data_IF_122347963059
#
_entry.id   IF_122347963059
#
_cell.length_a   1.000
_cell.length_b   1.000
_cell.length_c   1.000
_cell.angle_alpha   90.00
_cell.angle_beta   90.00
_cell.angle_gamma   90.00
#
_symmetry.space_group_name_H-M   'P 1'
#
loop_
_entity.id
_entity.type
_entity.pdbx_description
1 polymer ?
#
# COMPACT_ATOMS: atom_id res chain seq x y z
N UNK A 1 10.34 -18.65 8.20
CA UNK A 1 11.62 -17.62 7.65
C UNK A 1 12.67 -17.83 8.68
N UNK A 2 13.76 -18.56 8.24
CA UNK A 2 15.01 -18.62 8.65
C UNK A 2 15.67 -17.19 8.43
N UNK A 3 16.16 -16.32 9.58
CA UNK A 3 16.94 -15.32 9.66
C UNK A 3 18.56 -16.09 9.07
N UNK A 4 18.89 -16.24 7.84
CA UNK A 4 20.53 -16.13 7.53
C UNK A 4 21.02 -15.28 8.61
N UNK A 5 22.09 -15.24 9.34
CA UNK A 5 22.91 -14.17 10.16
C UNK A 5 23.68 -13.79 9.38
N UNK A 6 23.53 -12.50 9.11
CA UNK A 6 24.38 -11.27 8.08
C UNK A 6 25.93 -12.18 8.50
N UNK A 7 26.93 -12.68 7.75
CA UNK A 7 28.09 -13.06 8.34
C UNK A 7 28.49 -11.18 7.99
N UNK A 8 29.68 -11.34 9.04
CA UNK A 8 30.35 -9.93 9.23
C UNK A 8 30.83 -9.64 8.27
N UNK A 9 30.69 -8.68 7.48
CA UNK A 9 31.33 -8.09 6.41
C UNK A 9 33.10 -7.80 6.49
N UNK A 10 33.82 -9.05 5.31
CA UNK A 10 35.41 -8.71 5.71
C UNK A 10 36.04 -7.42 5.86
N UNK A 11 36.65 -6.89 6.79
CA UNK A 11 36.99 -5.65 6.39
C UNK A 11 37.79 -5.32 5.13
N UNK A 12 37.33 -4.29 4.58
CA UNK A 12 38.08 -4.36 3.08
C UNK A 12 39.06 -3.45 3.38
N UNK A 13 40.82 -3.53 2.59
CA UNK A 13 41.39 -2.62 2.90
C UNK A 13 40.82 -1.69 2.17
N UNK A 14 41.19 -0.33 2.65
CA UNK A 14 41.10 1.38 2.92
C UNK A 14 41.89 1.54 1.97
N UNK A 15 41.10 2.03 0.73
CA UNK A 15 41.96 2.89 0.00
C UNK A 15 42.14 3.99 0.31
N UNK A 16 43.30 4.85 0.20
CA UNK A 16 43.32 5.97 0.58
C UNK A 16 43.80 7.05 -0.81
N UNK A 17 43.58 7.97 -0.90
CA UNK A 17 44.32 9.03 -1.61
C UNK A 17 45.97 9.55 -1.53
N UNK A 18 46.64 9.86 -2.67
CA UNK A 18 48.13 10.01 -2.62
C UNK A 18 48.33 11.26 -1.35
N UNK A 19 47.05 11.96 -1.36
CA UNK A 19 47.13 13.15 -0.41
C UNK A 19 47.19 12.56 1.30
N UNK A 20 46.09 11.67 1.42
CA UNK A 20 45.98 11.11 2.98
C UNK A 20 47.47 10.25 3.10
N UNK A 21 47.88 9.63 1.80
CA UNK A 21 49.66 8.99 1.67
C UNK A 21 50.38 9.91 2.52
N UNK A 22 50.45 10.79 1.70
CA UNK A 22 51.34 12.30 2.15
C UNK A 22 50.89 12.48 3.31
N UNK A 23 50.02 12.96 3.66
CA UNK A 23 49.57 13.44 5.45
C UNK A 23 49.84 12.57 5.97
N UNK A 24 49.68 11.23 6.24
CA UNK A 24 50.43 9.98 7.41
C UNK A 24 51.89 10.02 7.24
N UNK A 25 52.54 9.68 6.34
CA UNK A 25 53.80 10.21 6.13
C UNK A 25 54.38 11.40 6.47
N UNK A 26 53.61 12.78 6.59
CA UNK A 26 54.62 13.91 7.19
C UNK A 26 54.18 13.85 8.48
N UNK A 27 52.99 13.36 9.03
CA UNK A 27 53.20 12.79 10.47
C UNK A 27 54.02 12.44 10.95
N UNK A 28 54.12 11.01 11.04
CA UNK A 28 55.46 10.73 10.94
C UNK A 28 57.28 11.20 10.76
N UNK A 29 56.92 11.75 9.95
CA UNK A 29 58.46 12.28 9.65
C UNK A 29 58.55 13.48 10.60
N UNK A 30 57.30 14.64 10.82
CA UNK A 30 57.30 15.19 11.58
C UNK A 30 57.71 14.88 13.04
N UNK A 31 56.78 13.76 13.67
CA UNK A 31 56.96 13.17 15.05
C UNK A 31 58.42 12.90 15.24
N UNK A 32 59.02 12.34 13.82
CA UNK A 32 60.71 11.61 13.96
C UNK A 32 61.84 13.24 14.87
N UNK A 33 61.53 13.77 13.18
CA UNK A 33 62.05 14.91 13.56
C UNK A 33 62.08 15.76 14.68
N UNK A 34 60.89 16.27 15.38
CA UNK A 34 60.39 16.76 16.45
C UNK A 34 61.11 16.19 17.72
N UNK A 35 61.49 14.45 17.62
CA UNK A 35 61.40 13.95 19.04
C UNK A 35 63.64 13.86 18.65
N UNK A 36 64.15 13.51 17.67
CA UNK A 36 65.30 14.19 17.27
C UNK A 36 65.80 14.92 17.75
N UNK A 37 65.12 16.46 17.55
CA UNK A 37 65.43 17.60 17.61
C UNK A 37 65.66 17.78 19.15
N UNK A 38 64.49 17.34 19.92
CA UNK A 38 64.02 17.68 21.04
C UNK A 38 65.54 17.14 22.45
N UNK A 39 65.83 15.67 21.63
CA UNK A 39 66.61 14.80 22.59
C UNK A 39 68.63 14.65 22.02
N UNK A 40 68.69 14.76 20.47
CA UNK A 40 69.45 14.85 20.01
C UNK A 40 70.66 15.59 19.43
N UNK A 41 69.51 16.99 19.16
CA UNK A 41 70.68 17.81 18.39
C UNK A 41 70.81 19.20 19.13
N UNK A 42 71.68 19.84 19.41
CA UNK A 42 71.90 20.96 20.38
C UNK A 42 71.79 22.32 19.47
N UNK A 43 70.61 22.23 18.57
CA UNK A 43 69.89 22.96 17.47
C UNK A 43 69.34 24.11 17.92
N UNK A 44 70.31 25.43 17.67
CA UNK A 44 69.34 27.03 18.19
C UNK A 44 68.52 27.26 17.46
N UNK A 45 67.61 27.19 16.31
CA UNK A 45 66.70 27.31 16.15
C UNK A 45 66.30 26.20 14.30
N UNK A 46 64.98 25.85 14.73
CA UNK A 46 64.77 24.73 13.61
C UNK A 46 63.54 25.29 12.78
N UNK A 47 63.26 25.01 11.49
CA UNK A 47 64.09 24.58 10.39
C UNK A 47 65.50 24.76 10.20
N UNK A 48 65.62 26.06 10.51
CA UNK A 48 66.70 27.08 9.84
C UNK A 48 68.65 26.65 10.43
N UNK A 49 68.93 26.24 11.25
CA UNK A 49 70.10 26.09 11.70
C UNK A 49 70.87 25.18 12.56
N UNK A 50 70.07 23.83 11.76
CA UNK A 50 70.67 22.31 12.26
C UNK A 50 71.95 22.20 11.60
N UNK A 51 72.89 21.84 11.82
CA UNK A 51 74.00 21.55 11.56
C UNK A 51 74.25 19.55 11.41
N UNK A 52 73.44 18.86 11.59
CA UNK A 52 73.54 17.82 11.21
C UNK A 52 73.44 17.90 9.82
N UNK A 53 74.65 17.83 9.19
CA UNK A 53 75.25 17.87 8.08
C UNK A 53 75.01 16.55 7.09
N UNK A 54 74.67 15.24 7.49
CA UNK A 54 74.71 14.55 7.09
C UNK A 54 72.70 14.58 6.72
N UNK A 55 71.91 14.99 5.54
CA UNK A 55 70.61 14.79 4.90
C UNK A 55 69.84 13.69 5.93
N UNK A 56 68.73 14.28 6.25
CA UNK A 56 67.57 13.10 6.91
C UNK A 56 67.78 11.84 6.27
N UNK A 57 67.81 10.63 7.18
CA UNK A 57 67.69 9.68 6.53
C UNK A 57 66.29 9.51 6.20
N UNK A 58 65.84 9.34 5.06
CA UNK A 58 64.93 8.59 4.51
C UNK A 58 65.20 7.61 4.68
N UNK A 59 64.37 6.72 5.00
CA UNK A 59 64.69 5.47 4.87
C UNK A 59 65.56 4.16 5.97
N UNK A 60 65.05 4.31 7.28
CA UNK A 60 65.58 3.87 8.24
C UNK A 60 64.39 4.37 9.61
N UNK A 61 63.70 3.28 8.70
CA UNK A 61 62.41 3.34 10.03
C UNK A 61 62.92 1.85 10.83
N UNK A 62 63.72 2.05 11.89
CA UNK A 62 64.01 0.93 12.93
C UNK A 62 63.07 1.03 13.92
N UNK A 63 62.80 0.02 14.68
CA UNK A 63 62.00 -0.28 15.64
C UNK A 63 61.86 1.11 16.66
N UNK A 64 62.99 1.85 17.05
CA UNK A 64 62.81 3.13 17.67
C UNK A 64 62.17 4.10 17.20
N UNK A 65 62.22 4.00 15.54
CA UNK A 65 61.46 5.32 14.69
C UNK A 65 60.29 4.67 14.76
N UNK A 66 59.84 3.53 14.56
CA UNK A 66 58.24 3.38 14.52
C UNK A 66 57.95 3.95 15.93
N UNK A 67 58.74 3.36 17.21
CA UNK A 67 57.68 4.08 18.65
C UNK A 67 57.93 5.57 18.30
N UNK A 68 58.51 6.59 17.53
CA UNK A 68 58.45 7.58 17.84
C UNK A 68 57.34 8.19 16.46
N UNK A 69 56.96 7.61 15.84
CA UNK A 69 56.44 8.08 14.89
C UNK A 69 54.98 7.19 14.65
N UNK A 70 54.89 6.19 14.94
CA UNK A 70 53.43 5.61 14.63
C UNK A 70 52.20 5.94 15.96
N UNK A 71 52.68 6.83 17.19
CA UNK A 71 51.34 7.58 17.56
C UNK A 71 51.16 8.52 16.68
N UNK A 72 51.69 9.62 15.95
CA UNK A 72 51.67 10.25 15.03
C UNK A 72 50.66 10.02 13.74
N UNK A 73 51.15 9.09 13.29
CA UNK A 73 50.54 8.74 12.27
C UNK A 73 48.94 8.00 12.32
N UNK A 74 48.90 7.25 13.34
CA UNK A 74 47.63 6.73 14.03
C UNK A 74 46.88 7.82 14.75
N UNK A 75 47.20 9.11 15.13
CA UNK A 75 46.39 10.16 15.09
C UNK A 75 45.57 10.65 14.25
N UNK A 76 46.63 10.63 13.14
CA UNK A 76 46.22 11.50 11.95
C UNK A 76 45.18 10.41 11.22
N UNK A 77 45.76 9.07 11.01
CA UNK A 77 44.19 8.02 10.65
C UNK A 77 43.58 7.69 11.19
N UNK A 78 42.80 8.05 12.56
CA UNK A 78 42.26 7.94 13.34
C UNK A 78 41.02 9.27 12.91
N UNK A 79 41.70 10.17 13.01
CA UNK A 79 41.24 11.40 12.19
C UNK A 79 40.12 11.39 10.50
N UNK A 80 41.29 10.52 9.86
CA UNK A 80 40.61 11.09 8.59
C UNK A 80 39.92 9.55 8.37
N UNK A 81 39.87 8.41 9.35
CA UNK A 81 38.53 7.53 9.94
C UNK A 81 37.23 8.34 10.04
N UNK A 82 37.29 9.17 11.15
CA UNK A 82 36.68 9.69 11.84
C UNK A 82 36.11 10.72 10.61
N UNK A 83 36.16 11.51 9.65
CA UNK A 83 36.29 12.24 8.75
C UNK A 83 35.18 11.79 7.60
N UNK A 84 35.74 10.74 7.29
CA UNK A 84 34.51 9.49 6.51
C UNK A 84 33.99 9.09 7.01
N UNK A 85 33.60 8.63 8.25
CA UNK A 85 32.55 8.23 9.23
C UNK A 85 31.51 9.50 8.97
N UNK A 86 31.98 10.36 8.93
CA UNK A 86 31.36 11.84 9.73
C UNK A 86 30.24 12.10 8.16
N UNK A 87 31.18 12.13 7.15
CA UNK A 87 30.68 12.01 5.85
C UNK A 87 29.73 11.10 5.42
N UNK A 88 29.85 9.85 5.53
CA UNK A 88 28.91 8.37 5.68
C UNK A 88 27.38 9.15 6.24
N UNK A 89 27.98 9.19 7.46
CA UNK A 89 26.46 9.96 8.48
C UNK A 89 25.75 10.62 7.68
N UNK A 90 26.18 11.84 6.98
CA UNK A 90 25.55 12.69 6.57
C UNK A 90 24.84 12.34 5.33
N UNK A 91 25.33 11.56 4.44
CA UNK A 91 24.95 11.60 3.70
C UNK A 91 23.76 10.28 3.75
N UNK A 92 24.05 9.46 4.42
CA UNK A 92 22.72 8.32 4.97
C UNK A 92 21.42 9.29 5.77
N UNK A 93 21.81 10.13 6.32
CA UNK A 93 20.47 11.19 6.85
C UNK A 93 19.98 11.82 6.05
N UNK A 94 20.93 12.29 4.62
CA UNK A 94 20.30 13.43 3.27
C UNK A 94 19.31 12.03 2.87
N UNK A 95 19.81 10.51 2.48
CA UNK A 95 18.99 9.55 1.51
C UNK A 95 17.90 9.59 2.32
N UNK A 96 18.09 8.87 3.75
CA UNK A 96 16.61 8.74 4.88
C UNK A 96 15.87 9.86 4.42
N UNK A 97 15.75 11.26 4.51
CA UNK A 97 15.32 12.36 4.46
C UNK A 97 14.48 12.21 3.44
N UNK A 98 15.42 11.90 2.34
CA UNK A 98 14.72 11.81 0.79
C UNK A 98 13.24 10.62 0.93
N UNK A 99 14.02 8.99 1.08
CA UNK A 99 12.98 8.30 1.43
C UNK A 99 11.23 8.72 2.09
N UNK A 100 11.77 9.29 3.28
CA UNK A 100 10.54 9.63 3.91
C UNK A 100 9.98 10.39 3.11
N UNK A 101 10.27 11.64 2.39
CA UNK A 101 9.38 12.14 1.40
C UNK A 101 8.68 11.63 0.47
N UNK A 102 9.38 10.26 -0.21
CA UNK A 102 8.58 9.52 -0.95
C UNK A 102 7.89 8.76 -0.34
N UNK A 103 7.94 8.07 0.70
CA UNK A 103 7.09 7.51 1.45
C UNK A 103 5.75 8.45 1.85
N UNK A 104 5.86 9.42 2.30
CA UNK A 104 4.64 10.65 2.36
C UNK A 104 4.17 10.48 1.44
N UNK A 105 4.79 10.88 -0.11
CA UNK A 105 4.00 11.55 -1.37
C UNK A 105 3.33 10.08 -1.54
N UNK A 106 3.72 8.94 -1.41
CA UNK A 106 3.42 7.53 -1.34
C UNK A 106 1.99 7.07 -1.12
N UNK A 107 2.29 7.36 0.44
CA UNK A 107 0.83 7.42 1.25
C UNK A 107 -0.26 8.36 1.01
N UNK A 108 0.18 9.26 0.49
CA UNK A 108 -0.53 10.44 0.31
C UNK A 108 -1.37 9.97 -1.45
N UNK A 109 -0.87 9.24 -2.10
CA UNK A 109 -1.33 8.65 -3.37
C UNK A 109 -1.98 7.34 -2.78
N UNK A 110 -2.19 6.97 -1.28
CA UNK A 110 -3.06 5.40 -1.29
C UNK A 110 -4.48 6.15 -1.09
N UNK A 111 -5.24 4.85 -2.30
CA UNK A 111 -6.43 4.96 -2.55
C UNK A 111 -6.95 4.92 -1.45
N UNK A 112 -8.34 5.66 -1.03
CA UNK A 112 -9.06 5.44 0.37
C UNK A 112 -9.15 4.14 -0.02
N UNK A 113 -9.49 3.14 1.48
CA UNK A 113 -9.66 2.22 2.16
C UNK A 113 -10.94 1.42 1.20
N UNK A 114 -11.83 2.46 1.12
CA UNK A 114 -12.88 2.15 0.15
C UNK A 114 -13.22 2.85 -1.00
N UNK A 115 -13.52 2.31 -2.17
CA UNK A 115 -14.07 3.30 -2.99
C UNK A 115 -15.25 2.72 -3.69
N UNK A 116 -15.74 3.83 -4.06
CA UNK A 116 -17.03 3.43 -4.65
C UNK A 116 -17.63 3.31 -6.05
N UNK A 117 -18.37 2.19 -5.74
CA UNK A 117 -18.58 1.21 -6.85
C UNK A 117 -19.30 2.02 -8.03
N UNK A 118 -18.81 2.03 -9.47
CA UNK A 118 -19.31 2.96 -10.30
C UNK A 118 -21.00 2.57 -10.92
N UNK A 119 -21.13 1.26 -10.24
CA UNK A 119 -22.29 1.13 -11.02
C UNK A 119 -23.83 1.16 -10.07
N UNK A 120 -23.00 1.02 -8.91
CA UNK A 120 -24.53 1.13 -8.07
C UNK A 120 -24.05 2.17 -6.65
N UNK A 121 -22.83 2.80 -6.70
CA UNK A 121 -22.68 3.87 -5.40
C UNK A 121 -22.36 3.46 -4.09
N UNK A 122 -22.17 2.05 -3.58
CA UNK A 122 -21.60 1.64 -2.78
C UNK A 122 -19.74 1.50 -2.98
N UNK A 123 -19.87 1.79 -1.36
CA UNK A 123 -18.21 1.54 -0.78
C UNK A 123 -17.99 0.15 -0.56
N UNK A 124 -16.47 0.12 -1.12
CA UNK A 124 -16.01 -1.56 -1.31
C UNK A 124 -14.64 -1.48 -1.02
N UNK A 125 -14.30 -2.27 -0.65
CA UNK A 125 -12.59 -1.64 -0.24
C UNK A 125 -11.62 -2.39 -1.38
N UNK A 126 -10.69 -1.57 -1.36
CA UNK A 126 -9.75 -1.78 -2.50
C UNK A 126 -9.08 -3.03 -3.01
N UNK A 127 -9.43 -3.39 -4.34
CA UNK A 127 -8.93 -4.36 -4.87
C UNK A 127 -9.75 -5.63 -4.27
N UNK A 128 -11.16 -6.06 -4.03
CA UNK A 128 -12.24 -6.13 -3.64
C UNK A 128 -13.03 -6.44 -4.88
N UNK A 129 -13.89 -7.43 -5.11
CA UNK A 129 -15.04 -6.91 -5.97
C UNK A 129 -16.26 -6.19 -5.45
N UNK A 130 -17.31 -5.54 -5.70
CA UNK A 130 -18.47 -4.85 -4.96
C UNK A 130 -19.55 -6.07 -4.80
N UNK A 131 -19.34 -5.95 -3.19
CA UNK A 131 -20.11 -6.96 -2.16
C UNK A 131 -21.75 -6.84 -3.23
N UNK A 132 -22.47 -5.82 -2.88
CA UNK A 132 -23.64 -5.31 -2.97
C UNK A 132 -24.20 -5.56 -4.88
N UNK A 133 -23.14 -5.56 -6.00
CA UNK A 133 -23.49 -6.02 -7.24
C UNK A 133 -23.16 -6.96 -7.55
N UNK A 134 -22.06 -8.55 -6.23
CA UNK A 134 -22.59 -9.37 -6.43
C UNK A 134 -23.17 -10.05 -5.95
N UNK A 135 -23.93 -9.44 -4.60
CA UNK A 135 -25.28 -10.24 -4.04
C UNK A 135 -26.13 -9.70 -5.27
N UNK A 136 -26.63 -8.95 -5.77
CA UNK A 136 -27.82 -8.39 -6.89
C UNK A 136 -27.53 -9.31 -8.08
N UNK A 137 -26.47 -10.26 -8.57
CA UNK A 137 -26.23 -10.98 -9.60
C UNK A 137 -26.53 -12.26 -8.85
N UNK A 138 -26.18 -12.71 -7.59
CA UNK A 138 -26.80 -13.96 -6.97
C UNK A 138 -28.16 -14.15 -6.67
N UNK A 139 -28.64 -12.94 -6.53
CA UNK A 139 -30.24 -13.07 -6.18
C UNK A 139 -30.86 -12.98 -7.44
N UNK A 140 -30.48 -12.10 -8.57
CA UNK A 140 -31.39 -12.17 -9.95
C UNK A 140 -31.08 -13.66 -10.41
N UNK A 141 -30.01 -14.31 -10.06
CA UNK A 141 -29.61 -15.64 -10.65
C UNK A 141 -30.98 -16.67 -9.65
N UNK A 142 -30.86 -16.49 -8.74
CA UNK A 142 -31.74 -17.46 -7.45
C UNK A 142 -33.19 -17.18 -8.22
N UNK A 143 -33.67 -15.59 -8.67
CA UNK A 143 -34.81 -15.60 -8.90
C UNK A 143 -35.57 -16.33 -9.79
N UNK A 144 -34.26 -15.99 -11.43
CA UNK A 144 -34.68 -16.85 -12.81
C UNK A 144 -34.94 -18.12 -12.44
N UNK A 145 -33.71 -18.68 -11.90
CA UNK A 145 -34.16 -20.43 -11.15
C UNK A 145 -34.97 -20.77 -10.39
N UNK A 146 -36.02 -20.34 -9.57
CA UNK A 146 -37.14 -19.78 -9.21
C UNK A 146 -38.48 -19.81 -10.42
N UNK A 147 -37.97 -18.72 -11.01
CA UNK A 147 -39.61 -18.66 -12.05
C UNK A 147 -38.96 -19.26 -13.50
N UNK A 148 -38.22 -20.48 -13.46
CA UNK A 148 -37.91 -21.55 -14.63
C UNK A 148 -38.63 -22.93 -13.84
N UNK A 149 -38.31 -22.96 -12.65
CA UNK A 149 -38.52 -24.34 -11.77
C UNK A 149 -40.24 -24.42 -11.40
N UNK A 150 -41.52 -22.88 -11.53
CA UNK A 150 -43.08 -22.74 -11.32
C UNK A 150 -43.01 -23.54 -12.19
N UNK A 151 -44.46 -23.67 -12.49
CA UNK A 151 -45.14 -24.12 -13.53
C UNK A 151 -45.81 -22.94 -13.62
N UNK A 152 -45.38 -22.65 -15.28
CA UNK A 152 -45.92 -21.22 -15.89
C UNK A 152 -47.25 -21.23 -16.36
N UNK A 153 -48.10 -21.92 -15.86
CA UNK A 153 -49.32 -22.51 -15.69
C UNK A 153 -50.07 -23.11 -14.40
N UNK A 154 -50.64 -22.70 -14.30
CA UNK A 154 -51.73 -24.21 -13.18
C UNK A 154 -52.43 -24.60 -13.63
N UNK A 155 -52.39 -25.95 -13.23
CA UNK A 155 -52.94 -27.00 -13.72
C UNK A 155 -54.67 -26.24 -13.88
N UNK A 156 -55.43 -26.87 -14.48
CA UNK A 156 -57.04 -26.95 -13.97
C UNK A 156 -57.34 -27.78 -12.57
N UNK A 157 -56.54 -28.76 -12.35
CA UNK A 157 -57.19 -29.13 -11.16
C UNK A 157 -56.37 -28.40 -9.84
N UNK A 158 -54.81 -27.54 -10.29
CA UNK A 158 -53.95 -27.25 -9.26
C UNK A 158 -54.96 -25.63 -8.81
N UNK A 159 -55.40 -25.06 -9.90
CA UNK A 159 -56.47 -23.75 -9.79
C UNK A 159 -57.35 -24.30 -8.82
N UNK A 160 -58.76 -25.14 -9.23
CA UNK A 160 -59.52 -25.76 -8.64
C UNK A 160 -59.33 -26.21 -7.03
N UNK A 161 -57.96 -26.85 -7.08
CA UNK A 161 -57.47 -26.84 -5.47
C UNK A 161 -57.17 -25.70 -4.25
N UNK A 162 -56.54 -25.11 -5.08
CA UNK A 162 -55.97 -23.26 -4.57
C UNK A 162 -57.44 -22.65 -4.29
N UNK A 163 -58.28 -22.83 -5.27
CA UNK A 163 -59.71 -21.88 -4.87
C UNK A 163 -60.87 -22.99 -3.97
N UNK A 164 -60.41 -23.86 -3.26
CA UNK A 164 -61.33 -24.70 -2.37
C UNK A 164 -60.24 -24.26 -1.41
N UNK A 165 -58.93 -24.48 -1.36
CA UNK A 165 -57.98 -24.23 0.09
C UNK A 165 -58.84 -23.10 0.33
N UNK A 166 -58.19 -21.93 -0.57
CA UNK A 166 -58.29 -20.09 -0.21
C UNK A 166 -59.26 -19.60 -0.78
N UNK A 167 -60.65 -19.72 -0.23
CA UNK A 167 -61.65 -19.22 -0.88
C UNK A 167 -62.02 -17.93 -0.75
N UNK A 168 -60.53 -17.20 0.09
CA UNK A 168 -60.32 -15.78 -0.04
C UNK A 168 -59.95 -15.25 -1.01
N UNK A 169 -58.88 -15.99 -1.98
CA UNK A 169 -58.72 -15.87 -3.27
C UNK A 169 -59.50 -16.25 -4.32
N UNK A 170 -60.47 -16.17 -4.35
CA UNK A 170 -61.48 -16.28 -5.42
C UNK A 170 -61.73 -15.20 -5.47
N UNK A 171 -61.30 -14.74 -6.71
CA UNK A 171 -61.98 -14.06 -7.64
C UNK A 171 -63.64 -13.69 -8.08
N UNK A 172 -64.31 -14.71 -7.83
CA UNK A 172 -65.77 -15.40 -8.53
C UNK A 172 -66.48 -15.07 -7.45
N UNK A 173 -67.08 -13.65 -6.83
CA UNK A 173 -67.97 -13.80 -5.67
C UNK A 173 -69.52 -13.92 -6.66
N UNK A 174 -70.40 -15.10 -6.37
CA UNK A 174 -71.61 -15.42 -6.35
C UNK A 174 -72.50 -14.49 -5.16
N UNK A 175 -72.75 -13.22 -5.72
CA UNK A 175 -73.85 -12.22 -4.61
C UNK A 175 -74.90 -12.56 -5.87
N UNK A 176 -75.77 -12.40 -4.68
CA UNK A 176 -77.30 -12.66 -5.52
C UNK A 176 -78.24 -11.39 -5.13
N UNK A 177 -77.21 -10.41 -5.11
CA UNK A 177 -77.54 -9.08 -4.71
C UNK A 177 -77.60 -8.42 -6.05
N UNK A 178 -78.67 -7.25 -6.43
CA UNK A 178 -78.41 -6.47 -7.50
C UNK A 178 -76.94 -5.58 -7.72
N UNK A 179 -76.78 -5.43 -8.40
CA UNK A 179 -75.30 -4.57 -8.88
C UNK A 179 -75.91 -3.46 -9.17
N UNK A 180 -75.39 -2.38 -8.28
CA UNK A 180 -75.97 -0.87 -8.22
C UNK A 180 -75.07 0.03 -8.32
N UNK A 181 -73.53 -0.18 -8.34
CA UNK A 181 -72.78 0.58 -8.06
C UNK A 181 -71.38 0.39 -9.30
N UNK A 182 -71.04 1.55 -10.18
CA UNK A 182 -70.25 1.33 -11.51
C UNK A 182 -68.80 1.91 -10.59
N UNK A 183 -67.96 1.07 -10.81
CA UNK A 183 -66.90 1.65 -10.80
C UNK A 183 -65.62 1.52 -11.76
N UNK A 184 -65.03 2.94 -12.03
CA UNK A 184 -64.10 3.11 -13.43
C UNK A 184 -62.65 2.54 -12.79
N UNK A 185 -62.34 1.43 -13.73
CA UNK A 185 -60.89 0.75 -13.35
C UNK A 185 -59.80 1.38 -14.67
N UNK A 186 -60.17 2.74 -14.86
CA UNK A 186 -59.27 3.58 -16.18
C UNK A 186 -59.36 2.60 -17.55
N UNK A 187 -59.96 1.55 -17.17
CA UNK A 187 -59.99 0.72 -18.76
C UNK A 187 -61.46 0.08 -19.54
N UNK A 188 -62.28 0.19 -18.27
CA UNK A 188 -63.74 0.21 -18.78
C UNK A 188 -64.86 0.22 -17.40
N UNK A 189 -65.71 0.30 -17.75
CA UNK A 189 -66.69 0.90 -16.53
C UNK A 189 -67.01 -0.19 -16.34
N UNK A 190 -67.61 -1.11 -15.02
CA UNK A 190 -68.07 -2.16 -14.53
C UNK A 190 -69.19 -1.48 -13.31
N UNK A 191 -69.64 -2.81 -13.23
CA UNK A 191 -70.68 -2.57 -12.18
C UNK A 191 -70.27 -3.79 -10.55
N UNK A 192 -70.17 -3.56 -9.62
CA UNK A 192 -69.74 -3.90 -8.66
C UNK A 192 -70.85 -3.85 -7.76
N UNK A 193 -71.09 -5.04 -6.35
CA UNK A 193 -71.77 -5.63 -5.79
C UNK A 193 -71.53 -4.48 -4.46
N UNK A 194 -72.37 -4.10 -4.03
CA UNK A 194 -72.55 -2.65 -3.19
C UNK A 194 -71.75 -2.94 -1.72
N UNK A 195 -71.79 -4.09 -1.27
CA UNK A 195 -71.45 -4.57 0.14
C UNK A 195 -70.00 -4.94 0.43
N UNK A 196 -69.12 -5.46 -0.98
CA UNK A 196 -67.84 -6.36 -0.95
C UNK A 196 -67.11 -5.61 -1.51
N UNK A 197 -67.34 -4.08 -2.03
CA UNK A 197 -66.39 -3.54 -3.61
C UNK A 197 -65.75 -4.53 -4.45
N UNK A 198 -66.37 -5.69 -4.93
CA UNK A 198 -65.52 -7.09 -5.61
C UNK A 198 -66.37 -7.44 -6.89
N UNK A 199 -65.51 -6.83 -7.98
CA UNK A 199 -66.58 -7.68 -9.07
C UNK A 199 -66.66 -9.11 -8.91
N UNK A 200 -67.86 -9.38 -10.22
CA UNK A 200 -68.05 -10.63 -9.92
C UNK A 200 -67.36 -11.75 -11.35
N UNK A 201 -66.23 -11.22 -12.03
CA UNK A 201 -65.34 -11.60 -13.04
C UNK A 201 -63.97 -10.99 -12.56
N UNK A 202 -63.56 -12.50 -13.17
CA UNK A 202 -61.96 -12.34 -13.75
C UNK A 202 -61.97 -12.07 -14.81
N UNK A 203 -61.63 -10.62 -14.84
CA UNK A 203 -61.23 -9.95 -16.44
C UNK A 203 -60.19 -10.35 -16.83
N UNK A 204 -60.17 -11.11 -17.62
CA UNK A 204 -58.95 -11.31 -18.87
C UNK A 204 -58.84 -10.57 -19.76
N UNK A 205 -58.17 -9.84 -19.35
CA UNK A 205 -57.87 -8.17 -20.61
C UNK A 205 -57.04 -9.17 -21.82
N UNK A 206 -57.95 -8.95 -23.04
CA UNK A 206 -56.98 -9.12 -24.07
C UNK A 206 -56.41 -8.22 -24.48
N UNK A 207 -55.33 -8.40 -24.81
CA UNK A 207 -54.11 -7.21 -25.39
C UNK A 207 -54.85 -6.69 -26.19
N UNK A 208 -55.15 -5.32 -26.45
CA UNK A 208 -55.57 -4.46 -27.79
C UNK A 208 -54.48 -4.12 -28.50
N UNK A 209 -55.08 -5.30 -29.71
CA UNK A 209 -54.85 -5.31 -31.28
C UNK A 209 -54.14 -4.24 -31.31
N UNK A 210 -53.18 -3.35 -31.78
CA UNK A 210 -52.64 -2.42 -32.52
C UNK A 210 -53.10 -2.48 -33.30
N UNK A 211 -54.29 -1.82 -33.98
CA UNK A 211 -54.83 -1.25 -34.96
C UNK A 211 -54.29 -0.03 -35.31
N UNK A 212 -53.27 -0.26 -36.74
CA UNK A 212 -52.63 0.80 -37.62
C UNK A 212 -52.81 2.22 -37.31
#
# INVERSE_FOLDING_TARGET
MTDTPMTPDQPTPVELTERQLDALSAAGNRALNDHYHEDLCFCRSWPTSCVSSGGYFMGTWDTSAFDIGLPAVLGVWESLRNDRHAAKIAELRADNEQLRTRVAELEALKPARFQDCQVCGAGYEYGQSCSVCEFKKQMAAAQAGVRDALPRDLSPEQARWIEHQHPETSTAHDCTLPLVRRLDCGHRPHEVCQDCDRCPHTCRCASPEATL
#
